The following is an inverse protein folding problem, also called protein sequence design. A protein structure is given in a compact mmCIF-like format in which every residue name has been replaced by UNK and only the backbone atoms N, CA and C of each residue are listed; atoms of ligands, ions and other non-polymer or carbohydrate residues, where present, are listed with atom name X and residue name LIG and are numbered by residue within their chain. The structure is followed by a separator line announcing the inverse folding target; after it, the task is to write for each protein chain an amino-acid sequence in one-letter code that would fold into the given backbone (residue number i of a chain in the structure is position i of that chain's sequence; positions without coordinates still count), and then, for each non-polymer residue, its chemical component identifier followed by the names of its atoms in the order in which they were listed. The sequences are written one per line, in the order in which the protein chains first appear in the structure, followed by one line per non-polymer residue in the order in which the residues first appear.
data_IF_911452368410
#
_entry.id   IF_911452368410
#
_cell.length_a   1.000
_cell.length_b   1.000
_cell.length_c   1.000
_cell.angle_alpha   90.00
_cell.angle_beta   90.00
_cell.angle_gamma   90.00
#
_symmetry.space_group_name_H-M   'P 1'
#
loop_
_entity.id
_entity.type
_entity.pdbx_description
1 polymer ?
#
# COMPACT_ATOMS: atom_id res chain seq x y z
N UNK A 1 4.78 -4.68 5.27
CA UNK A 1 5.37 -6.18 4.07
C UNK A 1 6.65 -6.81 5.95
N UNK A 2 7.16 -6.07 6.07
CA UNK A 2 8.67 -6.42 6.93
C UNK A 2 7.85 -7.15 8.42
N UNK A 3 6.62 -5.63 9.03
CA UNK A 3 6.69 -6.55 10.55
C UNK A 3 5.78 -7.55 10.03
N UNK A 4 4.87 -7.20 9.31
CA UNK A 4 3.95 -8.92 9.39
C UNK A 4 4.63 -10.08 9.05
N UNK A 5 6.00 -9.80 8.18
CA UNK A 5 7.00 -11.01 7.72
C UNK A 5 7.67 -11.65 8.77
N UNK A 6 8.46 -10.87 9.36
CA UNK A 6 9.29 -11.01 10.70
C UNK A 6 8.29 -11.50 11.75
N UNK A 7 7.39 -11.37 11.80
CA UNK A 7 6.46 -11.92 13.20
C UNK A 7 5.62 -13.32 12.60
N UNK A 8 5.13 -12.78 11.52
CA UNK A 8 3.73 -14.15 11.32
C UNK A 8 3.76 -14.99 10.15
N UNK A 9 5.53 -14.38 9.29
CA UNK A 9 5.60 -15.34 7.95
C UNK A 9 4.18 -15.32 7.44
N UNK A 10 4.85 -14.37 6.14
CA UNK A 10 4.10 -14.31 5.24
C UNK A 10 4.66 -15.37 3.89
N UNK A 11 3.40 -16.25 3.52
CA UNK A 11 3.50 -17.16 2.68
C UNK A 11 3.25 -17.02 1.01
N UNK A 12 2.38 -15.75 1.19
CA UNK A 12 2.11 -15.59 -0.12
C UNK A 12 0.46 -13.69 0.25
N UNK A 13 0.90 -13.05 -0.76
CA UNK A 13 -0.39 -12.04 -0.91
C UNK A 13 -0.25 -10.96 -2.19
N UNK A 14 -1.16 -10.52 -1.92
CA UNK A 14 -2.00 -9.51 -2.78
C UNK A 14 -1.81 -8.31 -2.45
N UNK A 15 -1.33 -7.56 -3.21
CA UNK A 15 -1.24 -5.90 -2.78
C UNK A 15 -1.96 -5.08 -3.83
N UNK A 16 -3.13 -4.49 -3.22
CA UNK A 16 -3.82 -3.29 -4.37
C UNK A 16 -3.42 -2.22 -3.57
N UNK A 17 -3.11 -1.13 -4.37
CA UNK A 17 -2.88 0.39 -4.09
C UNK A 17 -3.87 1.05 -4.86
N UNK A 18 -4.66 1.80 -4.05
CA UNK A 18 -5.34 3.08 -4.83
C UNK A 18 -4.23 4.27 -4.65
N UNK A 19 -4.30 4.60 -5.72
CA UNK A 19 -3.05 5.32 -5.97
C UNK A 19 -3.42 7.04 -6.21
N UNK A 20 -2.77 7.94 -6.20
CA UNK A 20 -2.97 9.36 -6.37
C UNK A 20 -2.56 9.58 -7.83
N UNK A 21 -2.65 10.56 -8.48
CA UNK A 21 -2.60 10.73 -9.85
C UNK A 21 -1.08 10.47 -10.33
N UNK A 22 -0.28 10.33 -11.20
CA UNK A 22 0.93 10.57 -11.28
C UNK A 22 1.04 11.72 -12.76
N UNK A 23 2.34 12.15 -12.86
CA UNK A 23 2.53 12.28 -14.39
C UNK A 23 2.37 11.95 -15.69
N UNK A 24 2.27 10.98 -15.47
CA UNK A 24 2.28 10.22 -17.07
C UNK A 24 0.44 9.95 -17.41
N UNK A 25 -0.19 10.34 -16.01
CA UNK A 25 -1.95 10.49 -16.67
C UNK A 25 -2.20 12.04 -17.21
N UNK A 26 -3.49 11.82 -18.11
CA UNK A 26 -3.97 13.25 -18.76
C UNK A 26 -4.97 13.83 -17.95
N UNK A 27 -4.77 15.06 -18.23
CA UNK A 27 -5.77 15.90 -17.51
C UNK A 27 -7.18 15.44 -18.43
N UNK A 28 -6.85 15.43 -19.52
CA UNK A 28 -8.21 15.25 -20.49
C UNK A 28 -8.08 14.04 -21.00
N UNK A 29 -8.93 13.13 -21.60
CA UNK A 29 -9.04 12.44 -22.82
C UNK A 29 -8.15 12.62 -23.74
N UNK A 30 -6.91 11.47 -24.34
CA UNK A 30 -5.73 12.18 -25.05
C UNK A 30 -5.07 10.70 -25.81
N UNK A 31 -4.58 11.10 -27.13
CA UNK A 31 -3.98 9.41 -27.22
C UNK A 31 -2.51 9.61 -26.08
N UNK A 32 -2.27 8.25 -25.86
CA UNK A 32 -1.20 7.71 -24.60
C UNK A 32 -0.70 6.65 -25.68
N UNK A 33 0.31 7.02 -26.68
CA UNK A 33 1.07 5.54 -27.12
C UNK A 33 0.48 4.15 -26.91
N UNK A 34 1.23 3.60 -26.18
CA UNK A 34 1.20 1.96 -26.05
C UNK A 34 0.03 1.49 -24.80
N UNK A 35 -0.69 2.70 -24.16
CA UNK A 35 -1.12 2.39 -23.16
C UNK A 35 -2.64 3.09 -22.78
N UNK A 36 -3.87 2.73 -23.51
CA UNK A 36 -4.72 3.23 -23.93
C UNK A 36 -5.57 3.93 -22.59
N UNK A 37 -5.10 3.09 -21.17
CA UNK A 37 -5.60 3.62 -20.12
C UNK A 37 -4.96 4.99 -19.75
N UNK A 38 -4.09 5.05 -19.87
CA UNK A 38 -2.71 6.25 -19.89
C UNK A 38 -3.66 7.38 -20.46
N UNK A 39 -4.03 7.15 -21.53
CA UNK A 39 -5.08 8.38 -22.09
C UNK A 39 -5.90 8.38 -22.11
N UNK A 40 -6.59 8.44 -20.57
CA UNK A 40 -7.94 8.95 -19.68
C UNK A 40 -7.81 9.64 -19.14
N UNK A 41 -8.68 10.39 -18.68
CA UNK A 41 -8.75 11.88 -17.47
C UNK A 41 -8.36 11.45 -16.22
N UNK A 42 -7.58 11.63 -15.56
CA UNK A 42 -7.18 11.45 -14.23
C UNK A 42 -8.10 11.77 -13.14
N UNK A 43 -9.02 12.98 -13.48
CA UNK A 43 -9.87 13.77 -12.42
C UNK A 43 -11.34 13.03 -12.94
N UNK A 44 -11.69 12.09 -13.75
CA UNK A 44 -12.60 11.60 -14.10
C UNK A 44 -13.10 10.28 -13.60
N UNK A 45 -12.03 9.83 -14.04
CA UNK A 45 -12.08 8.33 -13.93
C UNK A 45 -11.17 7.20 -12.50
N UNK A 46 -11.41 5.84 -12.19
CA UNK A 46 -10.85 4.65 -11.28
C UNK A 46 -10.00 4.54 -12.62
N UNK A 47 -8.64 4.22 -12.69
CA UNK A 47 -8.39 3.99 -14.04
C UNK A 47 -6.95 2.48 -13.27
N UNK A 48 -7.24 0.97 -14.01
CA UNK A 48 -6.67 0.30 -13.43
C UNK A 48 -5.42 0.36 -14.07
N UNK A 49 -4.00 -0.09 -13.28
CA UNK A 49 -2.62 0.12 -13.77
C UNK A 49 -2.28 -0.83 -13.32
N UNK A 50 -0.87 -1.79 -13.97
CA UNK A 50 0.30 -2.56 -13.13
C UNK A 50 0.80 -1.58 -12.11
N UNK A 51 1.00 -2.33 -11.39
CA UNK A 51 2.25 -2.22 -10.67
C UNK A 51 3.53 -2.42 -9.78
N UNK A 52 4.29 -1.86 -10.24
CA UNK A 52 5.95 -3.18 -9.69
C UNK A 52 6.11 -2.76 -8.53
N UNK A 53 5.24 -2.27 -7.43
CA UNK A 53 5.94 -2.25 -5.99
C UNK A 53 5.74 -3.73 -5.62
N UNK A 54 4.84 -4.36 -5.77
CA UNK A 54 5.30 -5.72 -4.97
C UNK A 54 5.85 -6.31 -5.38
N UNK A 55 6.42 -6.09 -6.44
CA UNK A 55 7.85 -6.98 -7.28
C UNK A 55 9.00 -6.61 -6.85
N UNK A 56 8.90 -4.88 -6.11
CA UNK A 56 10.14 -4.26 -5.48
C UNK A 56 10.24 -4.96 -3.65
N UNK A 57 9.56 -4.92 -3.33
CA UNK A 57 9.42 -5.62 -1.71
C UNK A 57 10.77 -6.73 -1.73
N UNK A 58 9.82 -7.98 -2.72
CA UNK A 58 10.86 -8.76 -3.28
C UNK A 58 12.19 -8.30 -3.60
N UNK A 59 13.10 -7.57 -3.55
CA UNK A 59 14.11 -6.85 -4.01
C UNK A 59 14.54 -6.48 -2.96
N UNK A 60 13.95 -6.07 -1.90
CA UNK A 60 14.08 -5.21 -0.59
C UNK A 60 14.37 -6.38 0.61
N UNK A 61 13.00 -7.11 0.58
CA UNK A 61 13.05 -8.28 1.18
C UNK A 61 13.27 -9.72 0.58
N UNK A 62 14.64 -9.92 0.57
CA UNK A 62 13.89 -11.33 -0.49
C UNK A 62 13.64 -12.46 0.07
N UNK A 63 13.28 -12.71 1.20
CA UNK A 63 12.53 -13.67 1.48
C UNK A 63 11.46 -13.67 1.25
N UNK A 64 10.72 -12.58 0.26
CA UNK A 64 9.24 -12.37 -0.43
C UNK A 64 9.31 -12.28 -1.29
N UNK A 65 10.43 -12.44 -2.43
CA UNK A 65 10.56 -12.80 -3.32
C UNK A 65 9.66 -13.92 -4.25
N UNK A 66 8.85 -13.40 -5.05
CA UNK A 66 7.77 -14.63 -5.36
C UNK A 66 6.39 -14.81 -4.77
N UNK A 67 6.25 -13.76 -3.59
CA UNK A 67 5.59 -14.41 -2.65
C UNK A 67 4.29 -13.06 -2.85
N UNK A 68 4.47 -12.07 -3.25
CA UNK A 68 3.85 -10.61 -3.35
C UNK A 68 3.55 -10.58 -4.80
N UNK A 69 2.20 -10.61 -5.55
CA UNK A 69 2.20 -9.84 -6.85
C UNK A 69 1.12 -8.19 -6.11
N UNK A 70 0.69 -7.49 -6.93
CA UNK A 70 -0.69 -6.73 -7.11
C UNK A 70 -0.95 -5.64 -7.94
N UNK A 71 -1.70 -4.87 -8.04
CA UNK A 71 -2.11 -4.06 -8.81
C UNK A 71 -2.64 -2.36 -8.53
N UNK A 72 -2.86 -1.78 -9.50
CA UNK A 72 -2.80 -0.16 -8.70
C UNK A 72 -4.72 -0.03 -8.77
N UNK A 73 -5.13 0.71 -8.80
CA UNK A 73 -6.08 1.69 -9.29
C UNK A 73 -5.80 3.29 -9.28
N UNK A 74 -6.13 4.09 -10.18
CA UNK A 74 -5.24 5.55 -10.37
C UNK A 74 -6.69 6.13 -9.90
N UNK A 75 -7.04 6.61 -8.91
CA UNK A 75 -8.03 7.99 -8.72
C UNK A 75 -7.96 9.18 -8.38
N UNK A 76 -8.72 9.93 -8.50
CA UNK A 76 -8.52 11.51 -8.34
C UNK A 76 -8.65 12.14 -7.06
N UNK A 77 -6.87 11.57 -6.90
CA UNK A 77 -6.27 12.65 -5.70
C UNK A 77 -5.19 13.08 -6.09
N UNK A 78 -4.79 14.29 -5.62
CA UNK A 78 -3.75 14.66 -5.70
C UNK A 78 -2.28 14.06 -5.36
N UNK A 79 -2.27 13.53 -3.79
CA UNK A 79 -1.00 13.45 -3.15
C UNK A 79 -2.18 12.36 -2.27
N UNK A 80 -0.74 11.51 -1.69
CA UNK A 80 -1.14 10.09 -0.89
C UNK A 80 -1.77 8.73 -1.48
N UNK A 81 -1.41 8.01 -1.43
CA UNK A 81 -1.93 6.57 -1.34
C UNK A 81 -2.17 5.72 -0.22
N UNK A 82 -3.14 4.70 -0.50
CA UNK A 82 -3.78 3.67 0.01
C UNK A 82 -2.98 2.53 -0.55
N UNK A 83 -2.52 1.18 0.60
CA UNK A 83 -2.18 0.43 0.31
C UNK A 83 -2.95 -0.80 1.40
N UNK A 84 -3.98 -1.52 0.29
CA UNK A 84 -4.66 -2.82 0.76
C UNK A 84 -3.26 -4.05 0.49
N UNK A 85 -3.19 -4.56 2.01
CA UNK A 85 -2.38 -6.02 1.31
C UNK A 85 -2.91 -6.96 2.44
N UNK A 86 -3.18 -7.63 1.37
CA UNK A 86 -3.80 -9.12 1.89
C UNK A 86 -3.21 -10.04 1.72
N UNK A 87 -2.68 -10.91 3.15
CA UNK A 87 -1.91 -12.07 3.10
C UNK A 87 -2.55 -12.59 3.77
N UNK A 88 -1.91 -14.49 3.29
CA UNK A 88 -1.58 -15.50 4.13
C UNK A 88 -0.55 -15.74 4.28
N UNK A 89 -0.86 -15.79 6.06
CA UNK A 89 0.05 -15.52 7.40
C UNK A 89 0.76 -17.74 7.30
N UNK A 90 1.82 -17.55 7.54
CA UNK A 90 2.33 -18.93 7.80
C UNK A 90 1.68 -19.26 9.50
N UNK A 91 1.45 -17.87 9.95
CA UNK A 91 1.87 -18.41 11.94
C UNK A 91 0.51 -17.67 12.20
N UNK A 92 -0.77 -18.40 12.68
CA UNK A 92 -2.30 -17.78 12.85
C UNK A 92 -1.71 -16.81 13.56
N UNK A 93 -2.20 -15.38 13.80
CA UNK A 93 -2.59 -14.37 14.13
C UNK A 93 -3.41 -13.80 14.51
N UNK A 94 -4.22 -13.00 16.01
CA UNK A 94 -5.47 -12.07 15.34
C UNK A 94 -4.85 -10.95 14.98
N UNK A 95 -6.10 -9.99 14.95
CA UNK A 95 -5.38 -8.52 14.14
C UNK A 95 -5.48 -7.76 15.17
N UNK A 96 -5.59 -8.31 16.79
CA UNK A 96 -5.04 -7.48 18.09
C UNK A 96 -3.64 -7.78 18.40
N UNK A 97 -2.74 -8.85 17.79
CA UNK A 97 -1.79 -9.45 17.69
C UNK A 97 -0.85 -8.42 17.05
N UNK A 98 -1.19 -8.59 15.57
CA UNK A 98 -1.00 -7.56 14.78
C UNK A 98 -0.86 -6.48 15.24
N UNK A 99 -1.47 -5.60 15.03
CA UNK A 99 -2.16 -4.03 15.55
C UNK A 99 -0.71 -3.81 16.62
N UNK A 100 -0.82 -4.77 17.79
CA UNK A 100 0.27 -4.61 18.45
C UNK A 100 1.73 -4.97 17.94
N UNK A 101 2.09 -5.42 16.95
CA UNK A 101 3.74 -5.47 15.96
C UNK A 101 3.76 -4.58 15.67
N UNK A 102 2.82 -4.21 14.95
CA UNK A 102 3.25 -3.03 14.48
C UNK A 102 3.28 -1.56 15.31
N UNK A 103 2.75 -1.28 15.98
CA UNK A 103 2.84 -0.18 17.12
C UNK A 103 4.02 -0.60 17.72
N UNK A 104 4.68 -1.48 18.51
CA UNK A 104 5.99 -1.59 18.54
C UNK A 104 6.74 -1.60 17.56
N UNK A 105 6.83 -1.94 16.20
CA UNK A 105 7.83 -1.88 15.30
C UNK A 105 8.30 -0.18 14.90
N UNK A 106 6.57 0.79 15.07
CA UNK A 106 6.66 1.81 14.96
C UNK A 106 7.29 2.82 15.94
N UNK A 107 7.11 2.55 17.58
CA UNK A 107 7.85 3.13 18.70
C UNK A 107 8.94 2.86 18.74
N UNK A 108 9.41 1.42 17.75
CA UNK A 108 10.78 0.70 18.35
C UNK A 108 11.81 0.70 17.35
N UNK A 109 11.87 -0.18 16.07
CA UNK A 109 12.90 -0.73 15.30
C UNK A 109 12.68 0.40 13.87
N UNK A 110 11.15 0.79 13.89
CA UNK A 110 10.92 1.52 12.63
C UNK A 110 10.51 2.68 12.95
N UNK A 111 11.28 3.66 13.93
CA UNK A 111 10.48 4.84 14.17
C UNK A 111 10.91 6.12 13.47
N UNK A 112 10.01 6.90 13.03
CA UNK A 112 10.51 7.71 11.89
C UNK A 112 10.07 7.21 10.97
N UNK A 113 10.07 5.95 10.95
CA UNK A 113 9.78 5.24 9.50
C UNK A 113 8.30 4.63 9.07
N UNK A 114 8.16 3.91 9.82
CA UNK A 114 6.75 3.36 10.29
C UNK A 114 6.05 4.13 11.32
N UNK A 115 4.54 4.87 10.74
CA UNK A 115 3.63 5.10 11.97
C UNK A 115 2.86 4.81 12.38
N UNK A 116 1.69 4.67 13.51
CA UNK A 116 0.65 3.75 13.16
C UNK A 116 -0.81 4.88 13.94
N UNK A 117 -1.74 4.71 13.41
CA UNK A 117 -3.13 5.49 13.67
C UNK A 117 -4.02 4.70 14.15
N UNK A 118 -4.81 5.15 14.61
CA UNK A 118 -6.23 4.26 15.34
C UNK A 118 -7.01 4.91 15.46
N UNK A 119 -6.91 6.34 14.86
CA UNK A 119 -8.23 7.46 14.57
C UNK A 119 -8.56 7.06 13.36
N UNK A 120 -9.72 7.64 13.07
CA UNK A 120 -10.90 7.87 12.11
C UNK A 120 -10.11 8.99 11.22
N UNK A 121 -9.28 8.79 10.28
CA UNK A 121 -8.25 9.67 9.04
C UNK A 121 -8.60 9.56 7.99
N UNK A 122 -8.49 10.19 6.72
CA UNK A 122 -8.21 10.32 5.50
C UNK A 122 -7.51 10.41 4.67
N UNK A 123 -6.79 10.16 3.86
CA UNK A 123 -5.73 10.62 2.95
C UNK A 123 -4.86 11.32 3.25
N UNK A 124 -6.00 13.19 2.87
CA UNK A 124 -5.67 14.45 3.06
C UNK A 124 -4.87 14.39 4.39
N UNK A 125 -5.16 13.60 5.36
CA UNK A 125 -4.59 13.79 7.03
C UNK A 125 -3.08 13.70 6.94
N UNK A 126 -2.49 12.90 5.71
CA UNK A 126 -1.41 12.59 5.87
C UNK A 126 -0.52 13.17 4.76
N UNK A 127 -0.88 14.83 4.44
CA UNK A 127 0.10 15.33 3.36
C UNK A 127 0.98 15.88 4.13
N UNK A 128 2.03 15.99 3.63
CA UNK A 128 3.14 16.42 4.65
C UNK A 128 4.06 15.53 5.75
N UNK A 129 3.48 14.39 5.91
CA UNK A 129 3.97 13.77 6.83
C UNK A 129 5.10 12.94 6.56
N UNK A 130 6.22 12.82 7.60
CA UNK A 130 7.71 12.07 6.69
C UNK A 130 8.06 10.95 7.09
N UNK A 131 6.80 10.30 7.68
CA UNK A 131 7.14 9.02 7.66
C UNK A 131 6.77 8.24 6.08
N UNK A 132 7.92 6.82 5.87
CA UNK A 132 7.63 6.18 4.87
C UNK A 132 6.31 5.66 4.47
N UNK A 133 5.86 4.87 5.68
CA UNK A 133 4.44 4.51 5.86
C UNK A 133 3.53 4.59 7.34
N UNK A 134 2.19 4.46 7.40
CA UNK A 134 1.13 4.56 8.13
C UNK A 134 0.61 4.08 8.15
N UNK A 135 0.62 2.68 9.16
CA UNK A 135 -0.82 1.68 9.79
C UNK A 135 -1.47 2.03 10.22
N UNK A 136 -2.89 2.34 9.40
CA UNK A 136 -4.14 2.54 9.75
C UNK A 136 -4.90 1.25 10.33
N UNK A 137 -4.93 1.43 11.66
CA UNK A 137 -5.59 0.18 12.52
C UNK A 137 -7.17 -0.16 12.77
N UNK A 138 -7.66 1.11 12.29
CA UNK A 138 -9.42 0.93 12.08
C UNK A 138 -9.35 0.64 10.86
N UNK A 139 -8.39 0.41 9.87
CA UNK A 139 -9.09 -0.64 8.23
C UNK A 139 -9.22 -1.50 8.29
N UNK A 140 -7.76 -2.43 8.61
CA UNK A 140 -7.34 -3.42 8.80
C UNK A 140 -8.99 -4.90 8.90
N UNK A 141 -8.81 -5.80 8.51
CA UNK A 141 -9.55 -6.96 8.56
C UNK A 141 -9.07 -7.84 8.64
N UNK A 142 -9.10 -9.08 9.52
CA UNK A 142 -8.99 -10.67 9.76
C UNK A 142 -10.26 -11.27 9.54
N UNK A 143 -9.97 -12.38 8.46
CA UNK A 143 -10.41 -13.58 8.55
C UNK A 143 -10.33 -14.60 10.11
#
# INVERSE_FOLDING_TARGET
AKVIHDNFEIIEGLMTTVHATTATQKTVDGPSGKLWRDGRGAQQNIIPASTGAAKAVGKVIPALNGKLTGMAFRVPVANVSVVDLTVRLGKPASYDAIKQKVKEAANGPLKGILDYTDEQVVSSDFIGDNHSSIFDAAAGISL
#
